data_IF_518660335896
#
_entry.id   IF_518660335896
#
_cell.length_a   1.000
_cell.length_b   1.000
_cell.length_c   1.000
_cell.angle_alpha   90.00
_cell.angle_beta   90.00
_cell.angle_gamma   90.00
#
_symmetry.space_group_name_H-M   'P 1'
#
loop_
_entity.id
_entity.type
_entity.pdbx_description
1 polymer ?
#
# COMPACT_ATOMS: atom_id res chain seq x y z
N UNK A 1 -12.33 -4.40 3.26
CA UNK A 1 -12.52 -3.23 2.72
C UNK A 1 -11.10 -2.85 2.43
N UNK A 2 -11.16 -1.90 0.94
CA UNK A 2 -10.11 -1.50 0.06
C UNK A 2 -9.67 -0.16 0.52
N UNK A 3 -8.28 -0.26 0.76
CA UNK A 3 -8.04 1.10 0.87
C UNK A 3 -7.14 1.71 -0.70
N UNK A 4 -6.66 3.22 -0.77
CA UNK A 4 -6.46 3.14 -1.88
C UNK A 4 -5.23 4.69 -1.22
N UNK A 5 -4.37 3.90 -1.91
CA UNK A 5 -3.17 5.11 -1.65
C UNK A 5 -2.83 5.67 -3.11
N UNK A 6 -3.60 7.00 -3.70
CA UNK A 6 -3.60 7.71 -4.19
C UNK A 6 -1.61 8.68 -4.39
N UNK A 7 -1.63 8.45 -5.80
CA UNK A 7 -0.02 9.17 -5.58
C UNK A 7 -0.04 9.90 -7.13
N UNK A 8 0.73 10.56 -6.85
CA UNK A 8 0.78 11.57 -8.23
C UNK A 8 1.92 10.50 -9.17
N UNK A 9 1.35 10.88 -10.60
CA UNK A 9 2.34 9.54 -11.36
C UNK A 9 3.65 10.03 -11.07
N UNK A 10 4.38 11.55 -11.28
CA UNK A 10 5.61 11.89 -10.54
C UNK A 10 6.60 10.60 -9.82
N UNK A 11 5.98 10.49 -8.56
CA UNK A 11 5.91 9.58 -7.44
C UNK A 11 5.87 8.03 -7.62
N UNK A 12 5.00 7.50 -8.59
CA UNK A 12 5.14 5.99 -8.57
C UNK A 12 5.90 5.02 -8.45
N UNK A 13 7.39 5.53 -9.43
CA UNK A 13 8.53 4.68 -9.33
C UNK A 13 9.25 4.69 -7.68
N UNK A 14 8.80 5.75 -7.23
CA UNK A 14 9.30 6.05 -5.62
C UNK A 14 8.85 5.19 -5.16
N UNK A 15 7.43 5.40 -5.05
CA UNK A 15 6.58 4.67 -4.19
C UNK A 15 6.43 2.83 -4.46
N UNK A 16 6.63 2.37 -5.74
CA UNK A 16 6.70 1.03 -6.15
C UNK A 16 8.42 0.63 -5.10
N UNK A 17 9.26 1.61 -5.27
CA UNK A 17 10.81 1.06 -5.19
C UNK A 17 10.93 0.07 -6.07
N UNK A 18 12.46 -0.58 -5.77
CA UNK A 18 13.01 -1.75 -6.85
C UNK A 18 12.05 -2.82 -6.29
N UNK A 19 11.62 -3.26 -7.30
CA UNK A 19 11.19 -5.21 -7.00
C UNK A 19 9.64 -4.33 -6.43
N UNK A 20 9.07 -3.83 -6.19
CA UNK A 20 7.52 -3.81 -5.31
C UNK A 20 8.55 -3.38 -3.37
N UNK A 21 9.67 -3.30 -3.94
CA UNK A 21 10.63 -3.50 -2.13
C UNK A 21 9.50 -2.73 -0.78
N UNK A 22 9.13 -1.15 -1.54
CA UNK A 22 8.19 -0.42 -0.78
C UNK A 22 7.27 -0.88 -0.39
N UNK A 23 6.21 -0.53 -1.51
CA UNK A 23 4.67 -0.54 -1.24
C UNK A 23 4.84 -1.94 -0.75
N UNK A 24 5.18 -2.82 -0.77
CA UNK A 24 4.97 -4.39 -0.17
C UNK A 24 5.25 -4.05 1.31
N UNK A 25 6.75 -3.57 1.78
CA UNK A 25 6.67 -2.91 2.93
C UNK A 25 5.46 -2.29 3.50
N UNK A 26 4.91 -1.14 3.06
CA UNK A 26 3.82 -0.38 3.60
C UNK A 26 2.32 -1.70 3.53
N UNK A 27 2.10 -2.72 2.42
CA UNK A 27 1.16 -3.21 2.71
C UNK A 27 0.97 -4.26 4.04
N UNK A 28 2.35 -4.91 4.25
CA UNK A 28 2.64 -6.15 5.41
C UNK A 28 2.36 -4.91 6.56
N UNK A 29 2.77 -3.15 6.57
CA UNK A 29 2.35 -2.46 7.86
C UNK A 29 0.33 -2.78 7.98
N UNK A 30 -0.28 -2.26 6.96
CA UNK A 30 -1.51 -2.42 6.74
C UNK A 30 -2.25 -3.60 7.14
N UNK A 31 -1.83 -5.05 7.06
CA UNK A 31 -1.96 -6.07 6.83
C UNK A 31 -1.95 -6.56 8.75
N UNK A 32 -0.41 -6.01 9.27
CA UNK A 32 -0.64 -6.29 10.64
C UNK A 32 -1.62 -5.07 11.87
N UNK A 33 -1.87 -3.94 11.05
CA UNK A 33 -3.14 -3.90 11.69
C UNK A 33 -4.56 -3.55 11.64
N UNK A 34 -4.26 -4.38 9.98
CA UNK A 34 -5.75 -4.64 9.89
C UNK A 34 -5.88 -6.33 10.53
N UNK A 35 -5.18 -7.35 11.35
CA UNK A 35 -5.11 -8.30 11.80
C UNK A 35 -5.43 -7.92 13.49
N UNK A 36 -4.84 -6.55 13.71
CA UNK A 36 -4.98 -6.55 15.17
C UNK A 36 -6.69 -6.19 15.28
N UNK A 37 -6.97 -5.50 14.24
CA UNK A 37 -8.50 -4.86 14.11
C UNK A 37 -9.32 -5.86 14.00
N UNK A 38 -9.18 -7.44 13.64
CA UNK A 38 -9.91 -8.14 13.33
C UNK A 38 -10.46 -7.87 11.68
N UNK A 39 -9.91 -7.19 11.00
CA UNK A 39 -10.66 -6.58 9.96
C UNK A 39 -9.54 -6.96 8.56
N UNK A 40 -10.51 -7.76 7.28
CA UNK A 40 -9.54 -7.75 6.17
C UNK A 40 -9.50 -6.39 5.41
N UNK A 41 -8.18 -6.09 5.38
CA UNK A 41 -7.83 -4.59 4.63
C UNK A 41 -6.83 -5.24 3.60
N UNK A 42 -7.73 -4.65 2.45
CA UNK A 42 -6.28 -4.03 1.34
C UNK A 42 -5.68 -3.08 0.55
N UNK A 43 -4.35 -3.07 0.35
CA UNK A 43 -4.33 -1.75 -0.18
C UNK A 43 -4.01 -1.56 -1.49
N UNK A 44 -4.67 -0.93 -2.13
CA UNK A 44 -4.91 -1.02 -3.50
C UNK A 44 -3.51 0.34 -3.84
N UNK A 45 -3.01 0.80 -4.75
CA UNK A 45 -2.46 2.06 -5.48
C UNK A 45 -2.76 2.81 -6.46
N UNK A 46 -3.44 3.33 -6.77
CA UNK A 46 -3.70 4.04 -7.61
C UNK A 46 -3.23 5.42 -7.75
N UNK A 47 -3.08 6.02 -9.50
CA UNK A 47 -2.75 7.12 -9.74
C UNK A 47 -3.86 8.36 -9.17
N UNK A 48 -3.49 9.56 -9.11
CA UNK A 48 -4.03 10.75 -8.96
C UNK A 48 -3.97 11.34 -10.25
#
# INVERSE_FOLDING_TARGET
TVLELRVASADMGRVIGKSGRVINAIRDLVQVQAAKLGQNIVLDIVED
#
